data_IF_521681205340
#
_entry.id   IF_521681205340
#
_cell.length_a   1.000
_cell.length_b   1.000
_cell.length_c   1.000
_cell.angle_alpha   90.00
_cell.angle_beta   90.00
_cell.angle_gamma   90.00
#
_symmetry.space_group_name_H-M   'P 1'
#
loop_
_entity.id
_entity.type
_entity.pdbx_description
1 polymer ?
#
# COMPACT_ATOMS: atom_id res chain seq x y z
N UNK A 1 -20.18 -8.50 -18.25
CA UNK A 1 -20.18 -9.12 -16.55
C UNK A 1 -19.11 -9.93 -16.04
N UNK A 2 -19.20 -11.25 -17.03
CA UNK A 2 -17.90 -11.74 -17.43
C UNK A 2 -16.42 -11.28 -17.34
N UNK A 3 -16.47 -10.35 -18.29
CA UNK A 3 -15.29 -8.91 -18.47
C UNK A 3 -14.54 -8.62 -17.48
N UNK A 4 -15.85 -7.79 -16.59
CA UNK A 4 -15.43 -7.45 -15.46
C UNK A 4 -14.69 -7.99 -14.59
N UNK A 5 -15.46 -9.35 -13.67
CA UNK A 5 -15.16 -10.56 -13.24
C UNK A 5 -13.48 -10.51 -13.67
N UNK A 6 -13.25 -10.87 -15.29
CA UNK A 6 -11.96 -11.42 -15.69
C UNK A 6 -10.58 -10.21 -15.47
N UNK A 7 -11.38 -8.82 -15.68
CA UNK A 7 -10.85 -7.59 -15.60
C UNK A 7 -10.25 -7.72 -13.95
N UNK A 8 -11.22 -7.84 -13.02
CA UNK A 8 -10.73 -7.55 -11.33
C UNK A 8 -9.72 -8.97 -11.20
N UNK A 9 -10.31 -10.00 -11.57
CA UNK A 9 -9.46 -11.04 -10.98
C UNK A 9 -7.75 -11.22 -11.03
N UNK A 10 -7.73 -10.21 -12.89
CA UNK A 10 -6.54 -10.13 -13.17
C UNK A 10 -5.49 -9.00 -12.89
N UNK A 11 -5.88 -8.76 -12.55
CA UNK A 11 -5.26 -6.96 -11.93
C UNK A 11 -5.29 -7.03 -10.81
N UNK A 12 -3.68 -6.41 -10.48
CA UNK A 12 -3.37 -6.35 -9.12
C UNK A 12 -3.45 -5.65 -7.99
N UNK A 13 -4.85 -4.71 -8.38
CA UNK A 13 -5.37 -3.74 -8.05
C UNK A 13 -6.66 -4.40 -6.83
N UNK A 14 -6.42 -3.97 -6.02
CA UNK A 14 -7.73 -3.82 -4.58
C UNK A 14 -8.86 -2.90 -4.67
N UNK A 15 -8.73 -1.84 -5.66
CA UNK A 15 -9.88 -0.68 -5.40
C UNK A 15 -9.91 -0.68 -7.18
N UNK A 16 -11.02 -0.52 -7.50
CA UNK A 16 -11.51 -0.03 -8.90
C UNK A 16 -12.48 0.98 -8.87
N UNK A 17 -12.41 1.89 -9.37
CA UNK A 17 -13.46 3.33 -9.60
C UNK A 17 -14.82 2.27 -10.62
N UNK A 18 -15.90 2.81 -10.46
CA UNK A 18 -17.08 2.21 -11.78
C UNK A 18 -17.32 3.04 -12.85
N UNK A 19 -16.55 3.68 -12.94
CA UNK A 19 -15.65 4.10 -14.62
C UNK A 19 -15.31 3.27 -14.95
N UNK A 20 -14.28 2.81 -14.04
CA UNK A 20 -13.20 1.83 -14.72
C UNK A 20 -13.99 0.44 -15.15
N UNK A 21 -14.31 0.00 -14.31
CA UNK A 21 -15.30 -1.14 -14.52
C UNK A 21 -16.08 -0.78 -15.71
N UNK A 22 -16.53 -0.29 -16.06
CA UNK A 22 -17.77 0.65 -17.09
C UNK A 22 -17.13 0.46 -18.44
N UNK A 23 -15.80 0.99 -18.45
CA UNK A 23 -14.93 1.13 -19.55
C UNK A 23 -14.60 -0.44 -19.86
N UNK A 24 -14.81 -1.06 -19.45
CA UNK A 24 -13.86 -2.62 -19.57
C UNK A 24 -14.87 -3.10 -20.63
N UNK A 25 -16.34 -3.13 -19.91
CA UNK A 25 -17.54 -3.74 -20.64
C UNK A 25 -17.48 -3.19 -22.42
N UNK A 26 -17.09 -3.80 -23.59
CA UNK A 26 -16.90 -3.76 -24.95
C UNK A 26 -18.13 -3.56 -25.69
N UNK A 27 -19.48 -4.13 -24.82
CA UNK A 27 -20.86 -4.10 -25.15
C UNK A 27 -21.92 -3.56 -24.58
N UNK A 28 -22.59 -4.32 -23.80
CA UNK A 28 -23.54 -4.06 -23.31
C UNK A 28 -23.39 -3.29 -21.63
N UNK A 29 -23.92 -1.66 -22.02
CA UNK A 29 -23.22 -0.74 -21.19
C UNK A 29 -24.82 -0.92 -19.60
N UNK A 30 -24.37 -2.17 -18.94
CA UNK A 30 -25.22 -2.47 -17.53
C UNK A 30 -25.63 -0.94 -16.84
N UNK A 31 -26.27 -0.66 -16.32
CA UNK A 31 -26.82 0.25 -15.07
C UNK A 31 -26.33 0.31 -14.55
N UNK A 32 -25.45 1.36 -13.77
CA UNK A 32 -24.33 1.50 -12.26
C UNK A 32 -25.04 -0.01 -11.09
N UNK A 33 -25.80 0.69 -10.90
CA UNK A 33 -26.40 -0.20 -10.42
C UNK A 33 -26.56 -1.83 -10.12
N UNK A 34 -26.76 -2.33 -11.37
CA UNK A 34 -26.44 -3.67 -11.90
C UNK A 34 -25.22 -4.16 -11.68
N UNK A 35 -24.44 -3.80 -12.10
CA UNK A 35 -22.82 -3.54 -12.10
C UNK A 35 -22.33 -4.55 -10.35
N UNK A 36 -23.41 -2.72 -9.45
CA UNK A 36 -23.01 -2.86 -7.90
C UNK A 36 -23.43 -4.17 -7.17
N UNK A 37 -24.50 -4.07 -7.70
CA UNK A 37 -25.92 -5.55 -7.49
C UNK A 37 -24.95 -6.81 -7.52
N UNK A 38 -24.75 -7.00 -8.81
CA UNK A 38 -23.90 -8.01 -9.13
C UNK A 38 -22.51 -8.93 -8.38
N UNK A 39 -21.61 -7.79 -8.15
CA UNK A 39 -20.13 -7.61 -7.35
C UNK A 39 -21.07 -7.70 -5.94
N UNK A 40 -21.95 -7.28 -5.62
CA UNK A 40 -22.20 -7.64 -4.22
C UNK A 40 -22.85 -9.15 -3.99
N UNK A 41 -23.28 -9.62 -5.05
CA UNK A 41 -23.68 -10.88 -5.14
C UNK A 41 -22.74 -12.18 -5.15
N UNK A 42 -21.68 -11.67 -6.03
CA UNK A 42 -20.50 -12.69 -6.41
C UNK A 42 -19.16 -12.82 -5.13
N UNK A 43 -18.65 -11.24 -4.52
CA UNK A 43 -17.84 -11.45 -3.42
C UNK A 43 -18.56 -11.02 -2.01
N UNK A 44 -19.87 -10.60 -1.88
CA UNK A 44 -20.80 -10.76 -0.88
C UNK A 44 -19.56 -9.67 -0.01
N UNK A 45 -19.11 -9.96 1.41
CA UNK A 45 -18.46 -9.22 2.43
C UNK A 45 -17.35 -8.94 1.81
N UNK A 46 -16.43 -9.37 0.80
CA UNK A 46 -15.32 -8.73 0.59
C UNK A 46 -15.08 -7.76 -0.79
N UNK A 47 -16.19 -7.13 -0.76
CA UNK A 47 -16.33 -5.95 -1.53
C UNK A 47 -17.54 -4.96 -0.55
N UNK A 48 -16.43 -4.07 -0.68
CA UNK A 48 -17.33 -3.01 0.17
C UNK A 48 -16.90 -1.33 -1.00
N UNK A 49 -18.46 -1.25 -1.32
CA UNK A 49 -18.90 -0.25 -2.02
C UNK A 49 -18.64 1.61 -1.36
N UNK A 50 -17.84 2.23 -1.87
CA UNK A 50 -18.30 3.93 -0.72
C UNK A 50 -18.22 4.47 -2.19
N UNK A 51 -19.93 5.31 -2.36
CA UNK A 51 -19.84 6.56 -3.10
C UNK A 51 -19.23 7.92 -2.34
N UNK A 52 -18.26 8.55 -2.89
CA UNK A 52 -18.11 9.73 -2.46
C UNK A 52 -19.43 11.11 -3.76
N UNK A 53 -18.97 12.24 -2.51
CA UNK A 53 -20.01 13.24 -3.08
C UNK A 53 -19.46 13.79 -4.35
N UNK A 54 -20.33 13.87 -5.28
CA UNK A 54 -20.11 13.98 -7.19
C UNK A 54 -20.16 12.70 -7.90
N UNK A 55 -20.72 11.52 -7.44
CA UNK A 55 -20.86 10.39 -8.68
C UNK A 55 -19.42 9.52 -8.57
N UNK A 56 -18.90 9.84 -8.05
CA UNK A 56 -17.47 8.47 -7.73
C UNK A 56 -17.76 7.52 -6.66
N UNK A 57 -18.00 6.77 -7.45
CA UNK A 57 -18.18 5.11 -6.81
C UNK A 57 -16.63 4.53 -6.67
N UNK A 58 -16.23 4.26 -5.46
CA UNK A 58 -15.18 3.68 -5.12
C UNK A 58 -15.15 2.34 -5.41
N UNK A 59 -15.02 1.08 -5.48
CA UNK A 59 -15.00 -0.19 -5.05
C UNK A 59 -14.00 -0.81 -4.70
N UNK A 60 -13.80 -1.54 -3.53
CA UNK A 60 -13.08 -1.57 -2.87
C UNK A 60 -13.04 -3.21 -2.25
N UNK A 61 -12.15 -4.20 -2.72
CA UNK A 61 -11.49 -5.81 -2.13
C UNK A 61 -10.97 -6.13 -0.78
N UNK A 62 -11.76 -6.52 0.29
CA UNK A 62 -11.37 -6.68 1.27
C UNK A 62 -10.30 -7.80 1.10
N UNK A 63 -10.52 -8.98 0.49
CA UNK A 63 -9.97 -10.34 0.39
C UNK A 63 -9.20 -10.93 -0.37
N UNK A 64 -9.07 -10.01 -1.67
CA UNK A 64 -8.66 -11.11 -2.92
C UNK A 64 -6.80 -11.46 -3.08
N UNK A 65 -6.33 -10.33 -2.91
CA UNK A 65 -4.89 -10.39 -2.12
C UNK A 65 -4.85 -11.89 -1.24
N UNK A 66 -5.17 -11.97 0.10
CA UNK A 66 -3.92 -13.02 0.50
C UNK A 66 -4.33 -14.42 -0.13
N UNK A 67 -5.62 -14.60 -0.89
CA UNK A 67 -5.52 -15.91 -1.35
C UNK A 67 -5.04 -16.22 -2.93
N UNK A 68 -5.01 -15.04 -3.67
CA UNK A 68 -3.98 -14.70 -4.85
C UNK A 68 -2.33 -14.97 -4.61
N UNK A 69 -1.91 -14.34 -3.47
CA UNK A 69 -0.38 -14.68 -3.04
C UNK A 69 -0.16 -16.30 -2.81
N UNK A 70 -0.94 -16.73 -1.81
CA UNK A 70 -1.16 -18.13 -1.57
C UNK A 70 -1.22 -19.07 -2.35
N UNK A 71 -2.44 -19.07 -3.71
CA UNK A 71 -2.13 -20.33 -4.63
C UNK A 71 -1.08 -20.05 -5.56
N UNK A 72 -0.81 -18.48 -6.25
CA UNK A 72 0.36 -18.66 -6.91
C UNK A 72 1.70 -18.90 -6.45
N UNK A 73 1.34 -18.72 -4.85
CA UNK A 73 3.24 -19.49 -4.27
C UNK A 73 3.28 -21.16 -4.70
N UNK A 74 2.73 -21.51 -4.38
CA UNK A 74 2.85 -23.61 -4.60
C UNK A 74 1.88 -23.53 -5.92
N UNK A 75 1.58 -22.77 -6.99
CA UNK A 75 1.75 -23.20 -8.60
C UNK A 75 2.81 -22.86 -8.99
N UNK A 76 3.39 -21.47 -9.15
CA UNK A 76 4.31 -20.98 -9.90
C UNK A 76 5.59 -20.90 -9.76
N UNK A 77 6.19 -22.16 -8.90
CA UNK A 77 8.00 -22.34 -8.59
C UNK A 77 8.72 -22.80 -9.96
N UNK A 78 9.66 -21.67 -10.09
CA UNK A 78 10.35 -21.73 -11.02
C UNK A 78 11.20 -22.81 -11.05
N UNK A 79 11.53 -23.88 -12.27
CA UNK A 79 12.96 -24.11 -11.96
C UNK A 79 14.19 -23.52 -11.62
N UNK A 80 14.19 -22.53 -12.31
CA UNK A 80 15.60 -21.53 -12.38
C UNK A 80 15.87 -20.81 -11.16
N UNK A 81 16.99 -21.09 -10.48
CA UNK A 81 17.36 -20.35 -8.85
C UNK A 81 17.24 -18.53 -9.06
N UNK A 82 17.80 -17.94 -10.03
CA UNK A 82 17.32 -16.74 -10.04
C UNK A 82 16.03 -16.18 -10.30
N UNK A 83 15.29 -16.49 -11.34
CA UNK A 83 14.15 -16.05 -11.11
C UNK A 83 13.24 -16.50 -10.16
N UNK A 84 13.73 -17.91 -9.40
CA UNK A 84 13.07 -18.22 -8.16
C UNK A 84 13.04 -16.98 -7.32
N UNK A 85 14.66 -16.49 -7.01
CA UNK A 85 14.71 -15.52 -6.30
C UNK A 85 14.16 -14.24 -6.41
N UNK A 86 14.00 -13.66 -7.71
CA UNK A 86 13.37 -12.34 -7.96
C UNK A 86 11.77 -12.67 -7.34
N UNK A 87 10.77 -13.87 -7.86
CA UNK A 87 9.52 -13.94 -7.43
C UNK A 87 9.68 -13.62 -6.22
N UNK A 88 10.48 -14.46 -4.91
CA UNK A 88 10.88 -14.22 -3.54
C UNK A 88 10.72 -13.00 -3.41
N UNK A 89 11.32 -12.16 -3.68
CA UNK A 89 11.38 -10.52 -3.46
C UNK A 89 10.25 -9.76 -4.35
N UNK A 90 9.58 -10.30 -5.10
CA UNK A 90 8.02 -9.53 -5.56
C UNK A 90 6.87 -10.17 -4.75
N UNK A 91 7.10 -10.97 -3.86
CA UNK A 91 6.20 -11.50 -2.83
C UNK A 91 6.07 -11.19 -1.65
N UNK A 92 7.48 -10.75 -1.33
CA UNK A 92 7.71 -9.96 -0.16
C UNK A 92 7.79 -8.49 -0.40
N UNK A 93 7.56 -7.72 -1.33
CA UNK A 93 7.16 -6.51 -1.64
C UNK A 93 5.86 -6.10 -1.72
N UNK A 94 4.94 -7.37 -2.38
CA UNK A 94 3.51 -6.89 -2.45
C UNK A 94 2.91 -7.10 -1.32
N UNK A 95 3.73 -7.87 0.08
CA UNK A 95 2.72 -8.32 1.45
C UNK A 95 3.29 -6.44 1.89
N UNK A 96 4.98 -5.94 1.49
CA UNK A 96 5.02 -5.14 2.21
C UNK A 96 4.16 -4.00 1.82
N UNK A 97 3.77 -3.56 1.04
CA UNK A 97 2.87 -2.64 -0.02
C UNK A 97 1.49 -2.48 0.88
N UNK A 98 1.11 -3.95 1.12
CA UNK A 98 -0.80 -4.07 1.11
C UNK A 98 -0.42 -3.94 2.73
N UNK A 99 1.10 -4.21 3.46
CA UNK A 99 1.12 -3.99 5.18
C UNK A 99 0.84 -2.30 5.30
N UNK A 100 2.04 -1.21 4.62
CA UNK A 100 2.06 0.16 4.06
C UNK A 100 0.02 0.53 3.68
N UNK A 101 -0.45 -0.34 3.06
CA UNK A 101 -1.65 0.31 2.64
C UNK A 101 -3.06 0.15 3.54
N UNK A 102 -2.90 -0.81 4.57
CA UNK A 102 -3.54 -1.37 5.53
C UNK A 102 -3.56 -0.40 6.62
N UNK A 103 -2.28 0.00 7.07
CA UNK A 103 -1.44 0.59 8.06
C UNK A 103 -2.39 2.30 8.46
N UNK A 104 -3.07 2.11 9.72
CA UNK A 104 -3.75 3.08 10.07
C UNK A 104 -2.89 4.24 10.32
N UNK A 105 -2.81 5.57 9.58
CA UNK A 105 -2.18 6.69 9.96
C UNK A 105 -3.23 7.86 10.47
N UNK A 106 -2.86 8.42 11.15
CA UNK A 106 -3.13 9.79 12.43
C UNK A 106 -2.96 10.98 11.23
N UNK A 107 -4.01 11.45 10.64
CA UNK A 107 -3.37 12.48 9.86
C UNK A 107 -4.34 14.11 10.17
N UNK A 108 -4.99 13.64 11.37
CA UNK A 108 -5.82 14.15 11.57
C UNK A 108 -5.06 15.46 13.07
N UNK A 109 -4.38 15.59 13.05
CA UNK A 109 -3.48 15.68 14.58
C UNK A 109 -2.15 16.07 14.29
N UNK A 110 -1.62 17.13 14.46
CA UNK A 110 -0.16 17.56 14.59
C UNK A 110 0.49 17.22 16.03
N UNK A 111 1.53 16.80 16.37
CA UNK A 111 1.64 16.30 17.35
C UNK A 111 2.99 17.15 17.79
N UNK A 112 2.63 17.87 19.11
CA UNK A 112 3.88 18.79 19.32
C UNK A 112 5.55 18.35 18.88
N UNK A 113 6.73 19.29 18.37
CA UNK A 113 7.36 19.45 18.40
C UNK A 113 8.31 18.27 19.25
N UNK A 114 8.27 18.30 20.60
CA UNK A 114 9.34 17.68 21.69
C UNK A 114 8.49 15.86 21.54
N UNK A 115 7.25 15.66 20.98
CA UNK A 115 6.58 14.41 20.98
C UNK A 115 7.13 14.03 19.32
N UNK A 116 7.60 14.61 18.41
CA UNK A 116 7.98 14.40 17.23
C UNK A 116 8.11 12.91 16.74
N UNK A 117 9.62 12.81 17.83
CA UNK A 117 10.05 11.70 17.58
C UNK A 117 10.03 10.26 18.07
N UNK A 118 9.14 10.76 19.27
CA UNK A 118 8.72 9.63 20.59
C UNK A 118 7.53 8.59 19.94
N UNK A 119 6.41 9.31 18.79
CA UNK A 119 4.74 8.30 18.39
C UNK A 119 5.62 7.56 17.10
N UNK A 120 7.06 8.03 16.51
CA UNK A 120 7.14 7.17 15.46
C UNK A 120 7.32 5.85 14.99
N UNK A 121 7.27 5.37 15.77
CA UNK A 121 7.52 3.70 15.90
C UNK A 121 6.25 3.00 16.15
N UNK A 122 5.02 4.09 16.18
CA UNK A 122 4.21 3.27 16.76
C UNK A 122 3.15 3.10 14.89
N UNK A 123 3.50 4.29 14.21
CA UNK A 123 2.81 4.54 12.90
C UNK A 123 3.44 3.78 11.55
N UNK A 124 4.71 3.33 11.76
CA UNK A 124 4.96 2.26 10.69
C UNK A 124 4.70 0.88 10.56
N UNK A 125 4.57 0.50 9.31
CA UNK A 125 4.11 -0.88 8.99
C UNK A 125 5.19 -1.79 9.42
N UNK A 126 4.64 -2.71 10.22
CA UNK A 126 5.63 -3.78 10.67
C UNK A 126 6.46 -4.43 10.25
N UNK A 127 5.65 -4.84 9.00
CA UNK A 127 7.08 -5.53 8.06
C UNK A 127 7.39 -4.84 7.28
N UNK A 128 7.79 -3.74 7.16
CA UNK A 128 8.61 -2.76 6.47
C UNK A 128 9.62 -2.39 7.54
N UNK A 129 9.69 -2.38 8.91
CA UNK A 129 10.28 -2.11 9.78
C UNK A 129 11.51 -3.49 9.93
N UNK A 130 10.65 -4.58 10.08
CA UNK A 130 11.39 -6.26 9.94
C UNK A 130 12.10 -6.06 9.06
N UNK A 131 12.01 -6.22 7.71
CA UNK A 131 12.50 -5.98 6.75
C UNK A 131 13.78 -5.18 6.74
N UNK A 132 13.61 -3.92 6.62
CA UNK A 132 14.37 -2.71 6.73
C UNK A 132 15.60 -3.30 7.76
N UNK A 133 14.85 -3.75 8.97
CA UNK A 133 16.18 -4.03 10.13
C UNK A 133 17.25 -5.15 9.71
N UNK A 134 16.33 -6.30 8.44
CA UNK A 134 17.03 -7.69 8.20
C UNK A 134 17.88 -7.02 7.15
N UNK A 135 17.46 -5.85 6.17
CA UNK A 135 18.69 -5.74 5.75
C UNK A 135 19.80 -4.95 6.22
N UNK A 136 19.75 -3.50 7.09
CA UNK A 136 20.47 -2.92 7.72
C UNK A 136 21.48 -3.69 9.01
N UNK A 137 21.18 -4.45 9.74
CA UNK A 137 21.16 -4.97 10.36
C UNK A 137 22.09 -6.16 10.55
N UNK A 138 21.93 -7.46 9.06
CA UNK A 138 22.22 -8.02 8.99
C UNK A 138 24.23 -8.53 9.76
N UNK A 139 24.94 -7.22 9.23
CA UNK A 139 25.88 -7.33 9.13
C UNK A 139 26.75 -6.16 9.58
N UNK A 140 26.21 -5.59 11.06
CA UNK A 140 26.38 -4.45 11.64
C UNK A 140 26.72 -4.97 13.20
N UNK A 141 27.98 -4.65 13.98
CA UNK A 141 28.31 -5.09 15.27
C UNK A 141 28.03 -4.28 16.29
N UNK A 142 27.50 -2.93 15.53
CA UNK A 142 27.38 -1.87 16.25
C UNK A 142 26.10 -1.26 17.40
N UNK A 143 26.28 -0.08 18.07
CA UNK A 143 25.10 -0.27 18.77
C UNK A 143 23.37 -0.15 18.04
N UNK A 144 22.83 -0.89 18.39
CA UNK A 144 20.77 -0.80 18.06
C UNK A 144 20.75 0.56 17.63
N UNK A 145 20.91 0.84 18.60
CA UNK A 145 20.19 2.57 19.06
C UNK A 145 20.30 3.32 17.71
N UNK A 146 21.66 3.51 16.89
CA UNK A 146 21.81 4.37 15.64
C UNK A 146 21.07 3.67 14.64
N UNK A 147 21.07 2.47 14.27
CA UNK A 147 20.31 2.09 13.31
C UNK A 147 18.73 2.02 12.72
N UNK A 148 17.96 1.99 14.44
CA UNK A 148 16.68 2.35 14.65
C UNK A 148 16.18 3.47 13.60
N UNK A 149 16.64 4.52 14.39
CA UNK A 149 16.23 6.25 13.48
C UNK A 149 16.39 6.07 11.86
N UNK A 150 17.57 5.15 11.32
CA UNK A 150 17.75 5.21 10.29
C UNK A 150 16.98 4.28 9.06
N UNK A 151 16.74 3.54 9.96
CA UNK A 151 15.76 2.36 9.30
C UNK A 151 14.22 3.48 9.33
N UNK A 152 13.78 3.62 10.68
CA UNK A 152 12.42 4.98 10.61
C UNK A 152 12.27 5.97 9.31
N UNK A 153 13.82 6.48 9.73
CA UNK A 153 13.57 7.55 8.57
C UNK A 153 13.55 6.74 7.05
N UNK A 154 13.61 5.61 6.59
CA UNK A 154 13.72 5.04 4.93
C UNK A 154 12.30 4.81 5.12
N UNK A 155 11.96 4.02 6.56
CA UNK A 155 10.64 3.78 6.13
C UNK A 155 9.06 4.55 5.72
N UNK A 156 9.52 5.49 6.69
CA UNK A 156 8.46 7.21 6.19
C UNK A 156 9.34 7.66 4.85
N UNK A 157 9.91 7.83 4.43
CA UNK A 157 10.23 8.06 2.93
C UNK A 157 9.62 7.15 2.15
N UNK A 158 9.86 5.82 2.24
CA UNK A 158 8.90 4.49 1.28
C UNK A 158 7.43 4.64 1.25
N UNK A 159 6.90 4.79 2.54
CA UNK A 159 5.40 5.15 3.30
C UNK A 159 4.95 6.66 2.57
N UNK A 160 5.49 7.35 2.42
CA UNK A 160 5.47 8.90 2.16
C UNK A 160 5.33 8.47 0.69
N UNK A 161 6.02 7.66 -0.34
CA UNK A 161 6.41 7.62 -1.63
C UNK A 161 4.66 6.47 -2.20
N UNK A 162 4.59 5.61 -1.30
CA UNK A 162 3.54 4.72 -1.42
C UNK A 162 1.98 5.39 -1.54
N UNK A 163 2.04 6.56 -0.52
CA UNK A 163 0.91 7.09 0.02
C UNK A 163 0.70 8.52 -0.48
N UNK A 164 1.74 9.24 -1.26
CA UNK A 164 1.40 10.59 -1.54
C UNK A 164 0.19 11.11 -1.13
N UNK A 165 -1.14 10.84 -1.15
CA UNK A 165 -2.19 12.16 -0.91
C UNK A 165 -2.75 11.37 0.40
N UNK A 166 -1.99 10.54 1.03
CA UNK A 166 -2.99 9.59 2.41
C UNK A 166 -1.95 10.31 3.50
N UNK A 167 -0.36 10.16 3.80
CA UNK A 167 0.47 10.12 4.53
C UNK A 167 1.02 11.39 4.49
N UNK A 168 1.33 12.29 5.36
CA UNK A 168 2.16 12.80 5.74
C UNK A 168 2.99 12.89 6.67
N UNK A 169 4.22 12.56 6.42
CA UNK A 169 5.13 12.28 7.74
C UNK A 169 5.53 13.65 7.70
N UNK A 170 5.51 14.27 9.53
CA UNK A 170 6.12 15.05 10.20
C UNK A 170 7.24 15.15 10.23
N UNK A 171 8.11 14.11 9.79
CA UNK A 171 9.75 14.19 9.81
C UNK A 171 10.37 15.07 7.98
N UNK A 172 9.09 14.07 7.29
CA UNK A 172 9.67 14.69 5.56
C UNK A 172 9.40 16.28 5.66
N UNK A 173 8.25 16.62 6.01
CA UNK A 173 7.96 18.27 6.40
C UNK A 173 8.48 18.74 7.33
N UNK A 174 8.84 18.50 8.45
CA UNK A 174 10.39 19.29 8.88
C UNK A 174 11.61 19.57 8.21
N UNK A 175 12.13 18.14 7.36
CA UNK A 175 12.85 18.80 6.76
C UNK A 175 12.97 19.28 5.38
N UNK A 176 11.86 19.21 4.27
CA UNK A 176 11.56 20.52 3.63
C UNK A 176 11.41 21.69 3.94
N UNK A 177 10.96 21.84 5.31
CA UNK A 177 10.76 23.14 5.42
C UNK A 177 12.28 23.57 6.00
N UNK A 178 13.27 22.93 6.15
CA UNK A 178 14.69 23.31 6.67
C UNK A 178 15.47 23.45 5.20
N UNK A 179 14.93 22.33 4.37
CA UNK A 179 15.76 22.60 3.41
C UNK A 179 15.84 23.76 2.19
N UNK A 180 14.00 24.26 1.91
CA UNK A 180 13.55 26.00 1.55
C UNK A 180 14.28 27.08 2.45
N UNK A 181 14.25 26.85 3.64
CA UNK A 181 15.11 28.06 4.40
C UNK A 181 16.42 28.11 4.22
N UNK A 182 17.00 26.81 4.01
CA UNK A 182 18.52 27.00 3.39
C UNK A 182 18.64 27.56 1.74
N UNK A 183 17.94 26.64 1.19
CA UNK A 183 17.48 27.15 -0.27
C UNK A 183 17.37 28.92 -0.60
N UNK A 184 16.73 29.27 0.81
CA UNK A 184 16.66 30.93 0.73
C UNK A 184 17.22 31.99 1.20
N UNK A 185 18.82 31.13 1.87
CA UNK A 185 19.85 32.28 2.60
C UNK A 185 21.39 32.08 1.52
N UNK A 186 21.53 31.48 0.60
CA UNK A 186 22.21 31.49 -0.39
C UNK A 186 21.49 32.14 -1.90
#
# INVERSE_FOLDING_TARGET
>A
MAEIFNYIENHDDSQFTLKELRNVLTGYVSDDKTIITRLQQKYLTDVIITTKVKDLTIIFFRDTQVNILSKDWYDNKKGDSEKERLRIVEAAAAIIREDIRSSVVETQSYSPPSKMLIKKNQEIAKSLLHFLQKIIMKNRKGKIANSKPKCTSISLAIMAALRERSFSSQLLLSLSVFLYDMDLKD
#
